data_IF_908685031297
#
_entry.id   IF_908685031297
#
_cell.length_a   1.000
_cell.length_b   1.000
_cell.length_c   1.000
_cell.angle_alpha   90.00
_cell.angle_beta   90.00
_cell.angle_gamma   90.00
#
_symmetry.space_group_name_H-M   'P 1'
#
loop_
_entity.id
_entity.type
_entity.pdbx_description
1 polymer ?
#
# COMPACT_ATOMS: atom_id res chain seq x y z
N UNK A 1 12.03 -8.21 30.31
CA UNK A 1 11.77 -8.99 31.74
C UNK A 1 10.21 -10.07 30.89
N UNK A 2 9.72 -11.02 31.74
CA UNK A 2 8.30 -11.24 31.24
C UNK A 2 7.82 -11.56 33.09
N UNK A 3 7.00 -10.97 33.17
CA UNK A 3 5.97 -10.77 34.07
C UNK A 3 5.31 -12.14 34.75
N UNK A 4 4.93 -12.05 35.61
CA UNK A 4 3.93 -13.28 36.48
C UNK A 4 2.66 -13.91 35.71
N UNK A 5 1.99 -12.53 34.49
CA UNK A 5 1.16 -12.81 33.43
C UNK A 5 1.68 -13.34 32.47
N UNK A 6 2.61 -13.64 31.76
CA UNK A 6 3.31 -13.37 30.98
C UNK A 6 3.56 -12.50 29.81
N UNK A 7 3.73 -11.30 30.40
CA UNK A 7 3.91 -9.88 29.59
C UNK A 7 4.96 -9.58 29.62
N UNK A 8 5.52 -8.86 28.46
CA UNK A 8 6.87 -8.43 28.64
C UNK A 8 6.95 -7.10 29.62
N UNK A 9 7.82 -6.86 29.87
CA UNK A 9 8.11 -5.92 31.23
C UNK A 9 9.58 -5.26 31.07
N UNK A 10 9.31 -3.79 30.81
CA UNK A 10 10.59 -2.92 30.65
C UNK A 10 11.46 -3.12 31.88
N UNK A 11 13.00 -3.89 32.26
CA UNK A 11 13.57 -3.87 33.48
C UNK A 11 13.69 -2.53 34.33
N UNK A 12 14.14 -2.37 35.45
CA UNK A 12 14.39 -1.06 35.60
C UNK A 12 15.50 -0.87 35.27
N UNK A 13 15.92 0.74 35.35
CA UNK A 13 17.03 1.23 34.71
C UNK A 13 17.31 0.68 33.22
N UNK A 14 16.43 0.13 32.27
CA UNK A 14 16.74 -0.03 31.03
C UNK A 14 17.17 1.41 30.50
N UNK A 15 17.81 1.52 29.48
CA UNK A 15 18.10 2.71 28.29
C UNK A 15 17.82 2.07 26.95
N UNK A 16 17.02 2.69 26.14
CA UNK A 16 16.62 2.01 24.53
C UNK A 16 17.87 2.13 24.03
N UNK A 17 18.86 3.08 24.38
CA UNK A 17 19.61 4.15 23.24
C UNK A 17 21.29 2.92 23.50
N UNK A 18 21.00 2.55 24.73
CA UNK A 18 22.41 1.84 25.01
C UNK A 18 22.19 0.47 24.69
N UNK A 19 20.83 -0.09 25.50
CA UNK A 19 20.93 -1.98 26.01
C UNK A 19 19.85 -2.42 24.79
N UNK A 20 19.32 -1.77 23.79
CA UNK A 20 18.50 -2.30 22.76
C UNK A 20 19.87 -3.20 21.78
N UNK A 21 20.18 -3.94 22.05
CA UNK A 21 21.85 -4.07 20.89
C UNK A 21 20.83 -4.75 19.77
N UNK A 22 19.87 -5.24 19.16
CA UNK A 22 19.57 -5.54 18.10
C UNK A 22 18.80 -4.80 17.54
N UNK A 23 18.83 -3.94 17.49
CA UNK A 23 18.25 -2.70 16.59
C UNK A 23 16.76 -2.83 15.17
N UNK A 24 16.69 -3.83 15.14
CA UNK A 24 16.21 -4.46 13.89
C UNK A 24 14.20 -4.25 14.89
N UNK A 25 14.24 -3.18 14.90
CA UNK A 25 12.60 -2.66 14.93
C UNK A 25 11.59 -2.44 14.07
N UNK A 26 12.31 -3.10 13.06
CA UNK A 26 11.28 -2.41 11.64
C UNK A 26 10.99 -3.85 11.01
N UNK A 27 10.46 -5.59 11.05
CA UNK A 27 10.30 -6.37 10.52
C UNK A 27 8.87 -6.55 10.88
N UNK A 28 8.14 -5.22 10.70
CA UNK A 28 6.28 -5.17 10.49
C UNK A 28 5.87 -6.32 9.29
N UNK A 29 6.57 -6.47 8.22
CA UNK A 29 6.17 -7.36 7.22
C UNK A 29 6.28 -8.98 7.25
N UNK A 30 6.86 -9.22 8.11
CA UNK A 30 7.13 -10.64 8.89
C UNK A 30 6.96 -10.76 10.09
N UNK A 31 6.32 -10.07 10.89
CA UNK A 31 5.98 -10.52 11.68
C UNK A 31 4.66 -11.00 12.02
N UNK A 32 4.32 -11.98 13.25
CA UNK A 32 3.19 -12.96 13.32
C UNK A 32 2.88 -12.12 15.47
N UNK A 33 2.01 -11.63 14.94
CA UNK A 33 1.26 -11.04 16.20
C UNK A 33 0.89 -12.57 17.08
N UNK A 34 0.43 -13.23 17.09
CA UNK A 34 0.12 -14.61 17.44
C UNK A 34 1.11 -15.16 18.40
N UNK A 35 2.60 -15.11 17.43
CA UNK A 35 3.66 -15.24 18.37
C UNK A 35 4.25 -14.44 19.73
N UNK A 36 4.04 -13.12 19.27
CA UNK A 36 4.97 -11.95 20.24
C UNK A 36 3.89 -11.60 21.55
N UNK A 37 5.00 -12.02 22.66
CA UNK A 37 5.13 -11.59 23.93
C UNK A 37 4.18 -10.05 24.11
N UNK A 38 3.27 -10.11 24.32
CA UNK A 38 2.31 -8.80 24.58
C UNK A 38 3.12 -7.88 25.53
N UNK A 39 2.99 -6.56 25.57
CA UNK A 39 3.81 -5.91 25.96
C UNK A 39 2.75 -5.21 27.60
N UNK A 40 2.84 -5.06 28.68
CA UNK A 40 2.25 -4.90 30.06
C UNK A 40 1.78 -3.53 30.26
N UNK A 41 2.35 -2.17 29.28
CA UNK A 41 2.31 -1.36 29.14
C UNK A 41 0.88 -1.30 28.27
N UNK A 42 0.09 -2.10 28.21
CA UNK A 42 -1.14 -2.13 27.30
C UNK A 42 -2.03 -2.74 27.27
N UNK A 43 -3.35 -1.72 27.18
CA UNK A 43 -4.29 -2.17 27.28
C UNK A 43 -5.30 -3.33 26.87
N UNK A 44 -5.03 -4.88 26.63
CA UNK A 44 -4.97 -5.88 25.74
C UNK A 44 -6.42 -5.88 25.70
N UNK A 45 -6.83 -6.18 26.58
CA UNK A 45 -8.77 -6.38 26.09
C UNK A 45 -9.29 -5.15 25.45
N UNK A 46 -8.84 -4.40 25.47
CA UNK A 46 -9.21 -2.64 24.54
C UNK A 46 -9.09 -2.73 23.64
N UNK A 47 -7.68 -3.59 22.70
CA UNK A 47 -7.07 -3.69 21.82
C UNK A 47 -7.69 -5.04 20.92
N UNK A 48 -7.94 -6.27 21.77
CA UNK A 48 -8.68 -7.29 21.27
C UNK A 48 -9.66 -7.17 20.93
N UNK A 49 -10.48 -6.61 21.63
CA UNK A 49 -11.99 -5.60 21.10
C UNK A 49 -12.28 -5.41 20.05
N UNK A 50 -11.49 -4.03 20.14
CA UNK A 50 -10.79 -3.05 18.74
C UNK A 50 -10.86 -4.13 17.75
N UNK A 51 -9.79 -4.90 17.26
CA UNK A 51 -9.53 -5.78 16.26
C UNK A 51 -10.86 -6.76 16.22
N UNK A 52 -11.55 -7.18 17.32
CA UNK A 52 -12.88 -7.98 17.18
C UNK A 52 -13.75 -7.47 16.03
N UNK A 53 -14.03 -6.25 16.49
CA UNK A 53 -14.90 -5.10 16.01
C UNK A 53 -14.30 -4.87 14.35
N UNK A 54 -13.22 -4.40 14.10
CA UNK A 54 -12.80 -4.57 12.88
C UNK A 54 -12.95 -6.17 12.24
N UNK A 55 -12.87 -6.84 12.44
CA UNK A 55 -12.67 -8.31 11.62
C UNK A 55 -14.31 -8.60 11.38
N UNK A 56 -15.47 -7.91 12.62
CA UNK A 56 -16.54 -7.85 12.02
C UNK A 56 -17.18 -6.67 10.68
N UNK A 57 -16.46 -5.70 10.71
CA UNK A 57 -16.36 -4.91 9.27
C UNK A 57 -15.58 -5.13 8.26
N UNK A 58 -14.26 -6.27 8.87
CA UNK A 58 -13.86 -6.98 7.42
C UNK A 58 -14.91 -6.91 6.05
N UNK A 59 -14.31 -6.24 5.17
CA UNK A 59 -14.91 -7.32 3.62
C UNK A 59 -13.87 -7.62 3.25
N UNK A 60 -13.94 -9.04 2.42
CA UNK A 60 -12.85 -9.75 1.41
C UNK A 60 -13.19 -9.19 0.51
N UNK A 61 -11.49 -8.59 -0.10
CA UNK A 61 -11.43 -7.65 -1.18
C UNK A 61 -11.69 -9.27 -2.00
N UNK A 62 -12.39 -9.53 -3.08
CA UNK A 62 -12.23 -11.19 -4.09
C UNK A 62 -11.27 -10.75 -4.79
N UNK A 63 -10.80 -9.81 -5.48
CA UNK A 63 -9.51 -9.81 -6.17
C UNK A 63 -8.04 -9.75 -6.17
N UNK A 64 -8.34 -10.03 -4.88
CA UNK A 64 -6.50 -9.88 -4.26
C UNK A 64 -5.68 -10.27 -4.46
N UNK A 65 -6.14 -11.51 -5.27
CA UNK A 65 -5.25 -12.43 -5.95
C UNK A 65 -4.81 -12.18 -7.68
N UNK A 66 -5.51 -11.13 -7.97
CA UNK A 66 -4.73 -11.07 -9.34
C UNK A 66 -3.58 -10.45 -9.86
N UNK A 67 -2.42 -11.12 -10.51
CA UNK A 67 -1.82 -10.02 -10.51
C UNK A 67 -1.49 -10.54 -11.83
N UNK A 68 -1.60 -8.95 -12.55
CA UNK A 68 -1.53 -8.93 -13.90
C UNK A 68 -0.18 -9.54 -14.60
N UNK A 69 0.38 -10.01 -16.16
CA UNK A 69 1.50 -10.19 -16.68
C UNK A 69 1.45 -9.12 -17.34
N UNK A 70 2.44 -8.44 -17.46
CA UNK A 70 3.25 -7.08 -18.11
C UNK A 70 4.10 -7.16 -18.95
N UNK A 71 4.28 -8.32 -19.13
CA UNK A 71 5.73 -8.43 -20.25
C UNK A 71 5.30 -7.31 -21.49
N UNK A 72 4.55 -7.93 -22.15
CA UNK A 72 3.80 -7.46 -23.72
C UNK A 72 3.66 -6.47 -23.67
N UNK A 73 2.89 -5.55 -22.56
CA UNK A 73 2.70 -4.04 -22.35
C UNK A 73 3.28 -3.43 -21.88
N UNK A 74 4.44 -3.62 -21.10
CA UNK A 74 5.58 -2.40 -20.67
C UNK A 74 5.82 -1.88 -20.95
N UNK A 75 6.14 -1.65 -22.12
CA UNK A 75 6.54 -0.19 -22.94
C UNK A 75 5.65 0.47 -23.29
N UNK A 76 4.08 0.02 -23.32
CA UNK A 76 2.91 0.89 -23.57
C UNK A 76 2.87 1.85 -21.94
N UNK A 77 3.41 0.88 -20.86
CA UNK A 77 2.81 1.56 -19.30
C UNK A 77 4.18 2.34 -19.34
N UNK A 78 5.05 2.26 -19.44
CA UNK A 78 6.15 3.38 -19.45
C UNK A 78 5.99 4.80 -19.97
N UNK A 79 5.36 4.14 -21.53
CA UNK A 79 5.26 5.38 -21.94
C UNK A 79 3.89 6.28 -20.92
N UNK A 80 2.83 5.21 -21.28
CA UNK A 80 1.57 6.11 -19.81
C UNK A 80 1.88 6.95 -19.04
N UNK A 81 3.14 6.31 -18.07
CA UNK A 81 3.56 7.09 -16.69
C UNK A 81 4.64 8.34 -17.09
N UNK A 82 5.21 8.08 -18.54
CA UNK A 82 5.78 9.36 -18.79
C UNK A 82 4.77 10.47 -18.65
N UNK A 83 4.26 9.84 -20.31
CA UNK A 83 3.03 11.17 -20.18
C UNK A 83 2.50 11.80 -18.95
N UNK A 84 1.65 11.29 -17.68
CA UNK A 84 1.11 11.20 -16.54
C UNK A 84 2.13 11.75 -15.95
N UNK A 85 3.56 11.81 -15.24
CA UNK A 85 3.84 12.58 -15.41
C UNK A 85 4.42 13.76 -15.33
N UNK A 86 4.17 13.52 -16.84
CA UNK A 86 4.45 15.47 -17.62
C UNK A 86 3.62 16.29 -16.92
N UNK A 87 2.45 15.98 -17.13
CA UNK A 87 1.23 16.31 -17.09
C UNK A 87 0.85 16.73 -15.73
N UNK A 88 1.20 15.83 -14.77
CA UNK A 88 0.72 16.09 -13.30
C UNK A 88 1.54 17.05 -12.92
N UNK A 89 3.30 17.50 -13.43
CA UNK A 89 4.02 18.03 -12.60
C UNK A 89 3.54 20.04 -13.28
N UNK A 90 3.22 19.59 -14.42
CA UNK A 90 2.65 21.12 -14.86
C UNK A 90 1.81 21.48 -14.71
N UNK A 91 0.58 20.38 -13.87
CA UNK A 91 -0.83 21.10 -13.44
C UNK A 91 -0.42 20.99 -12.21
N UNK A 92 0.08 20.40 -10.83
CA UNK A 92 0.28 20.92 -9.72
C UNK A 92 1.52 21.95 -9.43
N UNK A 93 2.02 21.86 -10.54
CA UNK A 93 2.49 23.55 -10.39
C UNK A 93 2.26 24.69 -10.90
N UNK A 94 1.07 24.34 -11.60
CA UNK A 94 0.00 25.50 -12.64
C UNK A 94 1.10 26.06 -13.66
N UNK A 95 1.95 25.42 -14.15
CA UNK A 95 2.96 25.69 -15.87
C UNK A 95 2.09 25.79 -16.99
N UNK A 96 1.14 25.58 -17.06
CA UNK A 96 0.34 25.03 -18.20
C UNK A 96 0.08 26.58 -18.90
N UNK A 97 -0.44 26.22 -20.16
CA UNK A 97 -1.41 27.55 -20.87
C UNK A 97 -2.69 27.25 -21.08
N UNK A 98 -3.66 27.71 -21.59
CA UNK A 98 -4.67 27.54 -21.23
C UNK A 98 -5.55 27.64 -19.58
N UNK A 99 -6.84 26.85 -19.92
CA UNK A 99 -7.72 26.90 -18.55
C UNK A 99 -7.23 25.25 -18.36
N UNK A 100 -7.57 24.96 -16.71
CA UNK A 100 -7.56 23.61 -16.42
C UNK A 100 -8.23 22.58 -17.10
N UNK A 101 -9.01 22.80 -17.97
CA UNK A 101 -9.94 22.08 -18.58
C UNK A 101 -9.18 21.51 -19.90
N UNK A 102 -8.52 22.63 -20.71
CA UNK A 102 -7.89 22.34 -21.81
C UNK A 102 -6.36 21.28 -21.44
N UNK A 103 -5.65 22.25 -20.69
CA UNK A 103 -4.91 20.64 -19.89
C UNK A 103 -5.10 19.98 -19.78
N UNK A 104 -6.61 18.91 -18.91
CA UNK A 104 -7.09 18.23 -18.30
C UNK A 104 -7.04 17.12 -20.00
N UNK A 105 -7.69 17.73 -20.75
CA UNK A 105 -8.06 17.34 -22.36
C UNK A 105 -7.19 17.12 -23.03
N UNK A 106 -5.82 17.50 -23.11
CA UNK A 106 -4.56 17.49 -23.64
C UNK A 106 -4.07 16.16 -23.35
N UNK A 107 -3.86 16.03 -21.84
CA UNK A 107 -3.12 15.12 -21.15
C UNK A 107 -4.26 13.68 -21.36
N UNK A 108 -5.73 13.63 -21.37
CA UNK A 108 -6.37 12.79 -21.77
C UNK A 108 -6.24 12.04 -22.88
N UNK A 109 -6.07 13.06 -24.13
CA UNK A 109 -5.42 12.59 -25.61
C UNK A 109 -4.20 11.86 -25.80
N UNK A 110 -2.93 12.83 -25.13
CA UNK A 110 -1.64 12.12 -24.84
C UNK A 110 -1.62 10.61 -24.08
N UNK A 111 -2.75 10.30 -23.15
CA UNK A 111 -3.06 9.06 -22.50
C UNK A 111 -3.32 8.35 -23.68
N UNK A 112 -4.56 8.32 -24.20
CA UNK A 112 -4.44 7.64 -25.30
C UNK A 112 -4.03 7.16 -26.44
N UNK A 113 -3.08 8.06 -26.81
CA UNK A 113 -1.79 8.42 -27.97
C UNK A 113 -0.96 7.21 -27.28
N UNK A 114 -0.95 7.23 -25.65
CA UNK A 114 0.44 6.30 -25.31
C UNK A 114 -0.33 5.09 -24.79
N UNK A 115 -1.45 5.05 -25.60
CA UNK A 115 -2.06 3.58 -25.70
C UNK A 115 -2.98 2.68 -23.91
N UNK A 116 -3.48 4.07 -23.25
CA UNK A 116 -4.30 3.87 -22.32
C UNK A 116 -5.19 2.83 -22.37
N UNK A 117 -5.94 2.83 -23.74
CA UNK A 117 -7.26 1.84 -24.10
C UNK A 117 -6.92 0.47 -24.28
N UNK A 118 -5.77 0.20 -24.96
CA UNK A 118 -4.96 -0.79 -24.79
C UNK A 118 -4.39 -1.68 -24.11
N UNK A 119 -3.68 -0.82 -22.54
CA UNK A 119 -3.17 -1.39 -21.62
C UNK A 119 -4.46 -1.97 -20.82
N UNK A 120 -5.40 -0.74 -20.89
CA UNK A 120 -6.89 -1.35 -20.17
C UNK A 120 -7.73 -2.47 -20.60
N UNK A 121 -7.21 -2.76 -21.90
CA UNK A 121 -8.33 -3.95 -22.55
C UNK A 121 -7.37 -5.10 -22.20
N UNK A 122 -6.26 -5.22 -22.29
CA UNK A 122 -5.43 -6.43 -21.89
C UNK A 122 -5.48 -6.63 -20.37
N UNK A 123 -5.53 -5.71 -19.70
CA UNK A 123 -5.26 -6.10 -18.72
C UNK A 123 -6.95 -6.23 -17.94
N UNK A 124 -8.19 -6.02 -18.69
CA UNK A 124 -9.48 -6.66 -18.72
C UNK A 124 -9.77 -7.79 -19.02
N UNK A 125 -9.01 -8.03 -19.93
CA UNK A 125 -8.92 -9.68 -20.58
C UNK A 125 -8.03 -10.80 -19.75
N UNK A 126 -7.19 -10.59 -18.93
CA UNK A 126 -6.16 -11.13 -18.34
C UNK A 126 -7.57 -11.12 -16.63
N UNK A 127 -7.65 -10.14 -16.27
CA UNK A 127 -9.20 -10.34 -15.26
C UNK A 127 -10.29 -10.98 -15.57
N UNK A 128 -10.79 -10.84 -16.84
CA UNK A 128 -12.32 -11.51 -16.94
C UNK A 128 -11.68 -13.22 -17.19
N UNK A 129 -10.24 -13.20 -17.66
CA UNK A 129 -10.03 -14.99 -17.66
C UNK A 129 -10.11 -15.55 -16.58
N UNK A 130 -9.90 -15.15 -15.00
CA UNK A 130 -9.24 -14.91 -14.02
C UNK A 130 -11.02 -15.31 -13.12
N UNK A 131 -11.63 -14.51 -13.20
CA UNK A 131 -12.80 -14.14 -12.06
C UNK A 131 -14.29 -14.71 -13.23
N UNK A 132 -14.59 -15.04 -14.70
CA UNK A 132 -15.48 -15.32 -15.17
C UNK A 132 -15.46 -16.98 -15.69
#
# INVERSE_FOLDING_TARGET
EINDEGLRTTPEGYNSDTDNINGMTNWWWGRNDDLEIRDATRNWDAIDKLYSEYDSLKIDYPYGQFVPEVDDIQSKIDNINEVYTNYTKQISYGKYQGTAEEIVAEMQAALKQAGIEEVTAALQEQFDALYK
#
